data_IF_836652001404
#
_entry.id   IF_836652001404
#
_cell.length_a   1.000
_cell.length_b   1.000
_cell.length_c   1.000
_cell.angle_alpha   90.00
_cell.angle_beta   90.00
_cell.angle_gamma   90.00
#
_symmetry.space_group_name_H-M   'P 1'
#
loop_
_entity.id
_entity.type
_entity.pdbx_description
1 polymer ?
#
# COMPACT_ATOMS: atom_id res chain seq x y z
N UNK A 1 4.41 3.35 -14.39
CA UNK A 1 3.54 2.14 -14.73
C UNK A 1 3.42 1.74 -12.84
N UNK A 2 2.33 0.86 -12.68
CA UNK A 2 2.66 0.25 -11.24
C UNK A 2 2.30 -1.13 -11.57
N UNK A 3 3.58 -1.55 -11.41
CA UNK A 3 3.45 -2.92 -12.08
C UNK A 3 2.96 -4.32 -10.53
N UNK A 4 2.87 -3.45 -9.68
CA UNK A 4 2.06 -4.56 -8.52
C UNK A 4 2.87 -5.12 -7.75
N UNK A 5 2.27 -5.82 -7.24
CA UNK A 5 3.01 -6.66 -5.73
C UNK A 5 3.66 -7.97 -5.95
N UNK A 6 3.34 -8.48 -7.37
CA UNK A 6 4.02 -9.76 -8.38
C UNK A 6 5.45 -9.39 -8.56
N UNK A 7 5.36 -7.92 -9.26
CA UNK A 7 6.51 -7.36 -9.94
C UNK A 7 7.73 -7.18 -9.19
N UNK A 8 7.06 -6.53 -7.98
CA UNK A 8 7.86 -6.05 -6.79
C UNK A 8 8.50 -7.71 -5.84
N UNK A 9 7.84 -8.19 -5.84
CA UNK A 9 8.60 -9.69 -5.53
C UNK A 9 9.45 -10.31 -6.49
N UNK A 10 9.70 -10.43 -7.74
CA UNK A 10 10.52 -10.35 -8.11
C UNK A 10 11.91 -9.37 -8.41
N UNK A 11 11.43 -8.21 -8.14
CA UNK A 11 12.60 -7.40 -8.15
C UNK A 11 13.83 -7.62 -6.80
N UNK A 12 13.05 -8.15 -6.19
CA UNK A 12 13.61 -8.67 -4.50
C UNK A 12 14.68 -9.73 -5.12
N UNK A 13 14.61 -10.45 -6.11
CA UNK A 13 14.97 -11.61 -6.23
C UNK A 13 16.30 -10.96 -7.43
N UNK A 14 16.05 -9.88 -8.18
CA UNK A 14 16.76 -9.51 -8.90
C UNK A 14 17.64 -8.28 -8.12
N UNK A 15 17.74 -8.22 -6.86
CA UNK A 15 19.13 -7.49 -6.11
C UNK A 15 18.34 -6.47 -5.25
N UNK A 16 16.88 -6.04 -5.31
CA UNK A 16 16.22 -5.23 -4.48
C UNK A 16 16.19 -5.35 -2.98
N UNK A 17 16.72 -4.31 -2.07
CA UNK A 17 15.95 -5.22 -0.99
C UNK A 17 15.56 -3.77 -0.24
N UNK A 18 15.31 -2.93 -0.92
CA UNK A 18 13.50 -2.39 -0.04
C UNK A 18 12.63 -2.32 -0.72
N UNK A 19 11.87 -2.36 0.19
CA UNK A 19 10.33 -2.56 -0.23
C UNK A 19 9.41 -1.73 0.51
N UNK A 20 8.87 -0.77 -0.32
CA UNK A 20 8.19 0.34 0.73
C UNK A 20 6.60 1.10 -0.33
N UNK A 21 6.04 2.01 0.52
CA UNK A 21 5.31 2.82 -0.58
C UNK A 21 3.71 2.05 -0.10
N UNK A 22 3.12 1.95 1.38
CA UNK A 22 1.71 2.61 1.80
C UNK A 22 0.95 3.09 0.81
N UNK A 23 -0.11 2.25 -0.13
CA UNK A 23 -0.82 3.26 -0.86
C UNK A 23 -2.34 3.52 0.37
N UNK A 24 -2.95 4.65 0.58
CA UNK A 24 -4.01 5.27 1.31
C UNK A 24 -4.92 5.80 0.44
N UNK A 25 -5.78 5.45 0.08
CA UNK A 25 -7.25 5.98 -1.43
C UNK A 25 -6.36 6.72 -2.49
N UNK A 26 -5.77 5.33 -3.46
CA UNK A 26 -5.67 5.68 -4.71
C UNK A 26 -6.79 6.31 -5.70
N UNK A 27 -7.10 7.37 -5.77
CA UNK A 27 -8.24 7.96 -6.10
C UNK A 27 -7.85 7.86 -8.18
N UNK A 28 -6.36 8.49 -8.26
CA UNK A 28 -5.76 9.18 -9.28
C UNK A 28 -6.01 7.78 -10.08
N UNK A 29 -5.05 6.84 -9.71
CA UNK A 29 -5.04 5.40 -10.72
C UNK A 29 -6.43 4.73 -10.85
N UNK A 30 -7.21 4.74 -9.63
CA UNK A 30 -8.44 4.31 -9.79
C UNK A 30 -9.33 5.04 -11.01
N UNK A 31 -9.27 6.20 -11.27
CA UNK A 31 -10.08 6.89 -12.43
C UNK A 31 -9.48 6.72 -13.41
N UNK A 32 -8.13 6.46 -13.69
CA UNK A 32 -7.61 6.22 -15.04
C UNK A 32 -7.76 4.04 -15.27
N UNK A 33 -9.00 3.95 -14.48
CA UNK A 33 -9.17 2.56 -14.62
C UNK A 33 -8.54 1.11 -13.82
N UNK A 34 -7.20 1.84 -12.68
CA UNK A 34 -7.02 0.38 -11.89
C UNK A 34 -7.90 -0.23 -11.16
N UNK A 35 -8.12 -1.13 -11.24
CA UNK A 35 -8.78 -2.32 -10.21
C UNK A 35 -8.39 -2.64 -8.66
N UNK A 36 -6.97 -1.99 -8.71
CA UNK A 36 -6.05 -2.27 -7.74
C UNK A 36 -5.74 -1.41 -6.70
N UNK A 37 -5.42 -1.57 -5.66
CA UNK A 37 -4.36 -0.77 -4.54
C UNK A 37 -5.30 0.54 -3.66
N UNK A 38 -6.23 -0.11 -3.63
CA UNK A 38 -6.94 1.36 -2.14
C UNK A 38 -6.10 1.45 -0.92
N UNK A 39 -5.50 0.09 -0.92
CA UNK A 39 -4.86 -0.04 0.60
C UNK A 39 -3.87 -0.73 0.66
N UNK A 40 -2.64 -0.37 0.74
CA UNK A 40 -1.57 -1.26 1.08
C UNK A 40 -0.93 -1.33 2.48
N UNK A 41 -1.23 -1.65 3.81
CA UNK A 41 -0.77 -2.12 5.09
C UNK A 41 0.50 -2.45 5.19
N UNK A 42 1.78 -2.31 5.79
CA UNK A 42 2.78 -2.87 6.61
C UNK A 42 2.47 -4.58 6.93
N UNK A 43 1.42 -4.61 7.13
CA UNK A 43 1.58 -6.69 7.51
C UNK A 43 1.68 -7.03 5.79
N UNK A 44 1.01 -6.38 4.91
CA UNK A 44 1.26 -6.81 3.34
C UNK A 44 2.26 -6.62 3.08
N UNK A 45 3.25 -5.61 3.10
CA UNK A 45 4.78 -5.47 2.88
C UNK A 45 5.19 -7.04 3.58
N UNK A 46 5.02 -7.35 4.82
CA UNK A 46 5.94 -7.97 5.49
C UNK A 46 5.89 -9.44 4.70
N UNK A 47 4.48 -9.34 4.57
CA UNK A 47 3.83 -11.02 3.97
C UNK A 47 4.62 -11.29 2.96
N UNK A 48 4.65 -10.06 1.61
CA UNK A 48 5.48 -10.27 0.48
C UNK A 48 6.89 -10.37 0.20
N UNK A 49 7.65 -10.09 1.71
CA UNK A 49 9.13 -9.91 1.96
C UNK A 49 9.22 -11.89 2.66
N UNK A 50 8.46 -12.20 2.92
CA UNK A 50 8.49 -13.75 3.20
C UNK A 50 8.11 -14.35 2.26
N UNK A 51 7.38 -14.19 1.53
CA UNK A 51 6.82 -14.72 0.40
C UNK A 51 7.43 -14.82 -1.03
N UNK A 52 9.01 -14.24 -0.40
CA UNK A 52 9.80 -13.87 -2.22
C UNK A 52 10.99 -14.72 -0.93
N UNK A 53 11.15 -15.40 0.49
CA UNK A 53 11.74 -15.81 1.04
C UNK A 53 12.87 -15.29 1.30
N UNK A 54 12.50 -13.83 2.43
CA UNK A 54 13.18 -12.98 2.65
C UNK A 54 13.13 -12.82 3.89
N UNK A 55 13.93 -12.10 4.71
CA UNK A 55 13.81 -12.02 6.26
C UNK A 55 12.90 -10.15 6.11
N UNK A 56 12.05 -10.13 6.41
CA UNK A 56 11.50 -8.50 6.69
C UNK A 56 12.24 -7.91 7.48
N UNK A 57 12.17 -6.44 7.30
CA UNK A 57 13.03 -5.19 8.57
C UNK A 57 12.14 -4.06 8.17
N UNK A 58 11.71 -3.78 9.52
CA UNK A 58 11.74 -2.10 9.29
C UNK A 58 13.23 -1.15 9.60
N UNK A 59 13.38 -0.78 8.73
CA UNK A 59 14.14 0.51 9.18
C UNK A 59 13.97 2.01 8.89
N UNK A 60 14.54 2.86 9.55
CA UNK A 60 14.33 4.45 9.70
C UNK A 60 14.97 4.94 8.03
N UNK A 61 15.10 6.14 8.37
CA UNK A 61 15.29 6.89 7.04
C UNK A 61 16.80 6.93 6.79
N UNK A 62 17.62 6.41 7.60
CA UNK A 62 18.85 6.26 7.17
C UNK A 62 19.17 5.08 7.17
N UNK A 63 18.21 3.77 6.82
CA UNK A 63 18.33 2.17 7.06
C UNK A 63 18.69 2.15 8.34
N UNK A 64 18.93 2.38 9.31
CA UNK A 64 19.04 1.89 11.04
C UNK A 64 17.90 0.73 10.91
N UNK A 65 18.40 -0.54 11.21
CA UNK A 65 17.45 -1.14 11.48
C UNK A 65 16.73 -1.11 13.01
N UNK A 66 15.44 -1.28 12.72
CA UNK A 66 14.31 -0.44 13.80
C UNK A 66 14.21 -2.11 14.55
N UNK A 67 13.65 -2.75 13.50
CA UNK A 67 12.57 -3.87 13.88
C UNK A 67 13.24 -4.73 13.21
N UNK A 68 13.06 -6.16 13.63
CA UNK A 68 13.11 -7.53 12.37
C UNK A 68 11.97 -8.40 12.80
N UNK A 69 10.89 -8.50 11.44
CA UNK A 69 9.92 -9.59 12.20
C UNK A 69 10.36 -10.84 12.02
N UNK A 70 9.67 -11.86 13.24
CA UNK A 70 10.09 -13.46 13.03
C UNK A 70 9.08 -14.10 12.56
N UNK A 71 9.21 -15.21 12.44
CA UNK A 71 8.52 -15.93 11.32
C UNK A 71 6.66 -15.96 12.38
N UNK A 72 5.87 -15.60 11.60
CA UNK A 72 4.78 -15.23 12.30
C UNK A 72 4.14 -13.68 12.96
N UNK A 73 5.30 -13.15 12.80
CA UNK A 73 4.94 -11.87 13.39
C UNK A 73 4.54 -10.81 12.72
N UNK A 74 3.10 -10.69 12.34
CA UNK A 74 3.23 -9.35 11.82
C UNK A 74 2.57 -7.91 12.30
N UNK A 75 3.31 -6.97 11.64
CA UNK A 75 2.79 -5.64 12.46
C UNK A 75 1.42 -5.60 12.72
N UNK A 76 1.38 -4.91 13.41
CA UNK A 76 -1.05 -4.55 13.98
C UNK A 76 -0.59 -3.18 13.80
N UNK A 77 -0.32 -2.37 12.51
CA UNK A 77 -0.48 -0.70 12.75
C UNK A 77 -2.12 -0.16 11.96
N UNK A 78 -2.03 1.00 12.71
CA UNK A 78 -3.84 1.62 12.47
C UNK A 78 -4.24 1.10 10.78
N UNK A 79 -2.96 1.34 9.39
CA UNK A 79 -3.14 0.92 8.34
C UNK A 79 -4.30 -0.51 8.33
N UNK A 80 -3.39 -1.99 8.98
CA UNK A 80 -3.87 -2.79 8.73
C UNK A 80 -4.95 -3.17 9.95
N UNK A 81 -5.64 -2.13 10.50
CA UNK A 81 -7.06 -2.24 11.28
C UNK A 81 -7.97 -1.79 10.59
N UNK A 82 -7.80 -1.41 8.92
CA UNK A 82 -8.76 -0.61 8.72
C UNK A 82 -9.63 -1.93 7.85
N UNK A 83 -11.07 -2.16 8.11
CA UNK A 83 -12.09 -2.96 7.75
C UNK A 83 -12.47 -2.52 6.21
N UNK A 84 -12.88 -0.99 6.21
CA UNK A 84 -13.42 -0.29 5.22
C UNK A 84 -12.46 0.77 4.82
N UNK A 85 -11.71 0.50 3.67
CA UNK A 85 -11.26 1.47 3.65
C UNK A 85 -11.76 3.01 2.69
N UNK A 86 -12.41 2.43 1.92
CA UNK A 86 -13.45 3.30 1.30
C UNK A 86 -14.77 4.22 2.30
N UNK A 87 -15.10 3.71 3.14
CA UNK A 87 -15.80 4.14 4.34
C UNK A 87 -15.08 5.52 4.92
N UNK A 88 -13.52 5.11 5.15
CA UNK A 88 -12.64 5.82 6.02
C UNK A 88 -11.95 7.13 5.48
N UNK A 89 -11.12 6.73 4.09
CA UNK A 89 -10.57 7.18 3.29
C UNK A 89 -11.90 8.42 1.97
N UNK A 90 -12.78 7.32 1.61
CA UNK A 90 -13.69 7.98 0.42
C UNK A 90 -12.96 7.23 -0.52
N UNK A 91 -13.89 6.86 -1.64
CA UNK A 91 -13.57 6.70 -3.19
C UNK A 91 -13.77 7.36 -4.47
N UNK A 92 -12.93 7.53 -5.26
CA UNK A 92 -13.06 7.88 -6.60
C UNK A 92 -14.78 8.04 -6.89
N UNK A 93 -14.90 7.14 -6.63
CA UNK A 93 -16.81 7.01 -7.02
C UNK A 93 -17.58 7.54 -6.69
N UNK A 94 -17.48 7.58 -5.31
CA UNK A 94 -18.13 8.73 -4.35
C UNK A 94 -18.13 10.04 -4.48
N UNK A 95 -16.59 10.33 -4.63
CA UNK A 95 -15.73 11.71 -4.61
C UNK A 95 -16.76 12.58 -6.45
N UNK A 96 -17.15 11.38 -7.31
CA UNK A 96 -17.50 12.34 -8.82
C UNK A 96 -19.43 12.09 -8.59
N UNK A 97 -19.29 11.56 -7.48
CA UNK A 97 -21.27 11.28 -7.40
C UNK A 97 -21.46 12.22 -6.72
N UNK A 98 -20.78 12.98 -5.98
CA UNK A 98 -20.90 14.17 -4.93
C UNK A 98 -21.63 15.52 -5.99
N UNK A 99 -22.62 15.69 -5.52
CA UNK A 99 -22.70 17.30 -5.77
C UNK A 99 -21.86 18.51 -5.05
N UNK A 100 -21.39 18.23 -4.19
CA UNK A 100 -20.76 19.07 -3.51
C UNK A 100 -19.70 19.81 -4.31
N UNK A 101 -18.95 19.57 -4.94
CA UNK A 101 -17.82 19.69 -5.57
C UNK A 101 -17.66 20.39 -7.39
N UNK A 102 -18.88 20.45 -7.48
CA UNK A 102 -19.21 21.15 -9.24
C UNK A 102 -18.84 22.59 -9.49
N UNK A 103 -17.96 22.34 -10.33
CA UNK A 103 -17.76 24.10 -11.06
C UNK A 103 -18.90 24.55 -11.49
N UNK A 104 -18.69 26.25 -10.83
CA UNK A 104 -19.43 26.68 -11.04
C UNK A 104 -19.12 27.77 -11.67
N UNK A 105 -19.67 28.46 -12.69
CA UNK A 105 -19.49 29.45 -13.78
C UNK A 105 -20.00 30.56 -12.89
N UNK A 106 -18.85 31.35 -12.41
CA UNK A 106 -19.30 32.50 -12.04
C UNK A 106 -19.20 33.59 -13.00
#
# INVERSE_FOLDING_TARGET
MKEGPKFSQVLLDAGANDLGGTLINESISTSAGAQYGQLVGPAELVRWIRDAGRVPVRRDTLYNVVHTYDTGEDPTTELDTIGDAEARFGSYRRLIASGEFRFTQR
#
